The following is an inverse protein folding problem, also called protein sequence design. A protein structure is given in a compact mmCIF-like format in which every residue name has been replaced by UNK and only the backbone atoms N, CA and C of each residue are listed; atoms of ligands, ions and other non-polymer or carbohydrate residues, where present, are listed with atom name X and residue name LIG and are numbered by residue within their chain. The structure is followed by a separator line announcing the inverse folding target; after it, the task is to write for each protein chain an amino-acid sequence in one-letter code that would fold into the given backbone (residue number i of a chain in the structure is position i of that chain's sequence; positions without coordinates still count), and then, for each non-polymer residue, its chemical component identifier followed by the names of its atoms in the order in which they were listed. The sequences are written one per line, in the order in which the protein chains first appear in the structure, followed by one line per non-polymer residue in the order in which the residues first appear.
data_IF_597154893069
#
_entry.id   IF_597154893069
#
_cell.length_a   1.000
_cell.length_b   1.000
_cell.length_c   1.000
_cell.angle_alpha   90.00
_cell.angle_beta   90.00
_cell.angle_gamma   90.00
#
_symmetry.space_group_name_H-M   'P 1'
#
loop_
_entity.id
_entity.type
_entity.pdbx_description
1 polymer ?
#
# COMPACT_ATOMS: atom_id res chain seq x y z
N UNK A 1 -3.82 83.44 -4.46
CA UNK A 1 -2.63 84.08 -3.27
C UNK A 1 -2.10 82.61 -2.87
N UNK A 2 -1.00 82.48 -3.29
CA UNK A 2 0.48 81.47 -3.62
C UNK A 2 0.27 80.88 -1.73
N UNK A 3 -0.01 79.97 -1.46
CA UNK A 3 0.28 78.92 -0.25
C UNK A 3 1.71 78.67 -0.14
N UNK A 4 2.93 79.50 0.02
CA UNK A 4 4.02 78.54 0.35
C UNK A 4 4.03 77.12 1.33
N UNK A 5 4.27 76.10 1.09
CA UNK A 5 4.85 74.69 2.30
C UNK A 5 6.34 75.21 2.70
N UNK A 6 6.51 75.39 3.72
CA UNK A 6 7.95 75.36 3.89
C UNK A 6 8.27 74.27 4.93
N UNK A 7 8.83 73.31 4.62
CA UNK A 7 9.31 72.00 5.70
C UNK A 7 10.80 71.64 5.07
N UNK A 8 11.80 72.47 5.52
CA UNK A 8 12.93 72.19 4.38
C UNK A 8 13.77 70.72 5.29
N UNK A 9 12.73 69.50 6.02
CA UNK A 9 13.34 69.00 7.31
C UNK A 9 12.90 67.69 6.51
N UNK A 10 12.39 66.79 5.59
CA UNK A 10 12.06 65.51 5.15
C UNK A 10 13.40 65.16 4.76
N UNK A 11 14.33 65.82 4.02
CA UNK A 11 15.46 65.13 3.33
C UNK A 11 16.43 64.63 3.63
N UNK A 12 16.85 64.08 5.35
CA UNK A 12 18.07 63.67 5.82
C UNK A 12 17.51 62.62 6.66
N UNK A 13 16.74 61.74 6.25
CA UNK A 13 16.18 60.24 6.84
C UNK A 13 15.96 59.28 6.18
N UNK A 14 16.71 59.42 4.59
CA UNK A 14 16.09 58.29 3.58
C UNK A 14 18.07 57.77 3.20
N UNK A 15 19.16 57.92 2.89
CA UNK A 15 19.90 57.05 2.88
C UNK A 15 20.38 55.36 3.20
N UNK A 16 20.14 55.37 4.52
CA UNK A 16 20.65 54.29 5.25
C UNK A 16 19.96 53.11 4.88
N UNK A 17 18.38 53.42 5.27
CA UNK A 17 17.50 52.61 5.37
C UNK A 17 17.13 51.90 3.70
N UNK A 18 17.27 52.55 2.81
CA UNK A 18 17.15 52.02 1.58
C UNK A 18 18.15 51.25 0.95
N UNK A 19 19.32 51.70 1.47
CA UNK A 19 20.51 51.10 1.22
C UNK A 19 20.37 49.44 1.92
N UNK A 20 19.94 49.32 3.06
CA UNK A 20 19.48 48.00 3.85
C UNK A 20 18.61 47.60 3.30
N UNK A 21 17.33 48.09 2.78
CA UNK A 21 16.17 47.53 1.97
C UNK A 21 16.47 46.65 0.66
N UNK A 22 17.68 47.57 0.07
CA UNK A 22 18.05 46.98 -1.21
C UNK A 22 18.78 46.08 -1.28
N UNK A 23 19.39 45.80 -0.08
CA UNK A 23 20.55 44.53 0.11
C UNK A 23 19.72 43.46 0.72
N UNK A 24 18.73 43.73 1.21
CA UNK A 24 17.60 42.50 1.88
C UNK A 24 16.93 41.98 0.72
N UNK A 25 15.79 42.57 -0.20
CA UNK A 25 15.75 42.31 -1.15
C UNK A 25 16.34 41.34 -2.04
N UNK A 26 17.53 42.42 -2.13
CA UNK A 26 18.83 41.29 -3.54
C UNK A 26 19.50 40.22 -2.72
N UNK A 27 19.31 39.93 -1.54
CA UNK A 27 19.45 39.03 -0.70
C UNK A 27 18.04 37.76 -0.92
N UNK A 28 17.15 38.12 -0.70
CA UNK A 28 15.70 37.92 -1.39
C UNK A 28 15.70 37.23 -2.30
N UNK A 29 15.88 37.84 -3.37
CA UNK A 29 16.13 37.32 -5.00
C UNK A 29 17.20 36.34 -5.22
N UNK A 30 18.55 36.37 -4.20
CA UNK A 30 19.61 35.25 -4.57
C UNK A 30 19.18 34.40 -3.66
N UNK A 31 18.16 33.58 -3.08
CA UNK A 31 17.94 32.89 -2.01
C UNK A 31 16.10 32.21 -2.92
N UNK A 32 15.71 33.03 -3.40
CA UNK A 32 15.00 32.90 -4.65
C UNK A 32 14.94 32.33 -5.71
N UNK A 33 16.05 33.08 -6.28
CA UNK A 33 16.98 32.15 -7.19
C UNK A 33 17.86 30.86 -7.10
N UNK A 34 18.67 31.07 -5.96
CA UNK A 34 19.42 29.67 -5.78
C UNK A 34 18.39 28.66 -5.14
N UNK A 35 17.02 28.71 -4.42
CA UNK A 35 16.09 28.13 -4.45
C UNK A 35 15.20 27.77 -5.51
N UNK A 36 15.03 28.05 -6.58
CA UNK A 36 14.76 27.82 -8.35
C UNK A 36 15.66 26.86 -8.82
N UNK A 37 16.99 26.62 -8.37
CA UNK A 37 18.02 25.75 -8.62
C UNK A 37 18.54 24.48 -7.69
N UNK A 38 17.22 24.13 -7.35
CA UNK A 38 17.06 22.65 -6.94
C UNK A 38 16.95 22.18 -8.47
N UNK A 39 18.11 21.50 -8.77
CA UNK A 39 18.29 20.99 -10.23
C UNK A 39 16.94 19.46 -9.95
N UNK A 40 16.26 19.98 -10.92
CA UNK A 40 15.34 18.34 -11.30
C UNK A 40 16.28 17.49 -12.13
N UNK A 41 17.38 16.66 -10.87
CA UNK A 41 18.33 16.12 -11.59
C UNK A 41 17.24 14.71 -11.69
N UNK A 42 17.02 14.31 -13.00
CA UNK A 42 16.05 13.30 -13.29
C UNK A 42 16.14 12.42 -13.48
N UNK A 43 16.09 11.14 -11.73
CA UNK A 43 16.38 10.44 -11.45
C UNK A 43 15.31 9.88 -10.16
N UNK A 44 14.46 8.95 -10.30
CA UNK A 44 13.44 8.48 -9.27
C UNK A 44 14.64 8.71 -7.97
N UNK A 45 13.94 9.30 -7.02
CA UNK A 45 14.67 9.31 -5.65
C UNK A 45 14.59 8.01 -5.39
N UNK A 46 15.73 7.73 -5.43
CA UNK A 46 16.30 6.17 -4.89
C UNK A 46 16.02 6.77 -3.12
N UNK A 47 14.49 7.07 -3.03
CA UNK A 47 13.51 6.37 -1.38
C UNK A 47 14.34 4.72 -1.28
N UNK A 48 15.08 4.85 -0.27
CA UNK A 48 15.48 3.56 0.71
C UNK A 48 13.93 2.85 0.72
N UNK A 49 13.43 2.43 0.25
CA UNK A 49 12.64 1.71 -0.07
C UNK A 49 12.98 0.55 0.98
N UNK A 50 12.99 0.42 2.26
CA UNK A 50 12.82 -0.69 3.12
C UNK A 50 12.26 -1.69 2.69
N UNK A 51 12.69 -2.49 2.55
CA UNK A 51 12.05 -4.06 1.65
C UNK A 51 10.60 -4.36 2.58
N UNK A 52 9.56 -4.40 1.22
CA UNK A 52 8.33 -4.68 2.26
C UNK A 52 8.58 -5.62 3.64
N UNK A 53 8.33 -5.19 4.66
CA UNK A 53 8.30 -6.16 6.15
C UNK A 53 7.14 -6.64 6.07
N UNK A 54 7.39 -8.55 6.38
CA UNK A 54 6.43 -9.52 6.28
C UNK A 54 5.51 -8.95 7.35
N UNK A 55 4.34 -9.41 6.82
CA UNK A 55 3.08 -9.19 8.11
C UNK A 55 2.92 -10.17 9.34
N UNK A 56 2.90 -9.79 10.18
CA UNK A 56 3.18 -10.56 11.52
C UNK A 56 2.12 -12.07 11.11
N UNK A 57 0.77 -11.32 10.79
CA UNK A 57 -0.30 -12.17 10.38
C UNK A 57 0.19 -13.55 9.93
N UNK A 58 1.66 -14.02 8.58
CA UNK A 58 1.88 -14.74 7.62
C UNK A 58 2.88 -15.68 8.75
N UNK A 59 2.92 -15.36 10.07
CA UNK A 59 2.93 -16.68 10.53
C UNK A 59 2.70 -16.69 11.98
N UNK A 60 1.62 -15.73 12.23
CA UNK A 60 0.39 -15.80 13.52
C UNK A 60 -0.84 -15.43 13.21
N UNK A 61 -1.11 -16.63 13.85
CA UNK A 61 -2.99 -16.26 13.61
C UNK A 61 -3.28 -14.83 14.22
N UNK A 62 -3.89 -13.89 13.86
CA UNK A 62 -4.26 -12.82 14.51
C UNK A 62 -5.99 -13.42 15.06
N UNK A 63 -5.61 -12.43 16.70
CA UNK A 63 -7.35 -12.45 17.16
C UNK A 63 -8.29 -12.09 16.60
N UNK A 64 -9.52 -13.09 17.06
CA UNK A 64 -10.85 -12.41 16.69
C UNK A 64 -10.85 -11.16 17.14
N UNK A 65 -11.58 -10.10 16.29
CA UNK A 65 -11.94 -8.97 16.36
C UNK A 65 -13.24 -8.82 16.42
N UNK A 66 -14.03 -7.70 16.74
CA UNK A 66 -15.37 -7.18 16.63
C UNK A 66 -16.29 -8.39 15.84
N UNK A 67 -16.18 -9.52 16.48
CA UNK A 67 -16.92 -10.26 15.79
C UNK A 67 -16.74 -11.09 14.52
N UNK A 68 -15.39 -10.92 14.16
CA UNK A 68 -14.65 -11.79 13.04
C UNK A 68 -13.55 -12.34 13.20
N UNK A 69 -13.11 -13.44 12.64
CA UNK A 69 -12.08 -14.35 12.74
C UNK A 69 -11.53 -13.58 11.28
N UNK A 70 -9.86 -14.11 10.95
CA UNK A 70 -9.29 -13.94 10.01
C UNK A 70 -8.66 -15.71 9.17
N UNK A 71 -9.13 -15.72 8.40
CA UNK A 71 -8.89 -16.92 7.83
C UNK A 71 -7.40 -16.84 6.85
N UNK A 72 -6.20 -17.37 6.65
CA UNK A 72 -4.86 -17.23 6.13
C UNK A 72 -4.92 -18.46 5.09
N UNK A 73 -4.81 -18.35 4.08
CA UNK A 73 -4.69 -19.47 3.25
C UNK A 73 -2.77 -18.88 2.42
N UNK A 74 -2.20 -19.94 1.76
CA UNK A 74 -0.93 -19.60 1.00
C UNK A 74 -1.16 -20.84 -0.13
N UNK A 75 -0.70 -19.99 -1.43
CA UNK A 75 -0.41 -20.95 -2.29
C UNK A 75 1.46 -20.74 -2.82
N UNK A 76 1.70 -21.89 -3.81
CA UNK A 76 2.38 -21.17 -4.19
C UNK A 76 2.70 -21.94 -5.85
N UNK A 77 3.28 -20.50 -6.33
CA UNK A 77 2.89 -20.48 -8.32
C UNK A 77 4.71 -20.45 -8.62
N UNK A 78 4.44 -20.39 -10.17
CA UNK A 78 5.55 -19.88 -10.64
C UNK A 78 4.73 -19.07 -11.73
N UNK A 79 4.03 -19.06 -11.52
CA UNK A 79 3.05 -17.90 -12.60
C UNK A 79 3.14 -16.09 -11.71
N UNK A 80 2.87 -15.25 -12.33
CA UNK A 80 2.85 -13.77 -11.86
C UNK A 80 1.97 -13.85 -10.62
N UNK A 81 2.35 -12.31 -9.76
CA UNK A 81 1.67 -12.07 -8.59
C UNK A 81 0.09 -12.07 -8.71
N UNK A 82 -0.53 -12.18 -9.84
CA UNK A 82 -2.35 -12.01 -9.94
C UNK A 82 -2.59 -13.44 -9.94
N UNK A 83 -2.14 -14.21 -10.76
CA UNK A 83 -2.10 -15.73 -10.61
C UNK A 83 -2.03 -16.42 -9.24
N UNK A 84 -0.47 -15.80 -8.60
CA UNK A 84 -0.56 -16.21 -7.15
C UNK A 84 -1.49 -16.16 -6.29
N UNK A 85 -2.11 -15.25 -6.10
CA UNK A 85 -3.16 -14.44 -5.35
C UNK A 85 -4.75 -14.93 -5.77
N UNK A 86 -4.51 -15.70 -6.83
CA UNK A 86 -5.61 -16.55 -7.50
C UNK A 86 -5.75 -18.26 -6.56
N UNK A 87 -4.45 -18.48 -6.70
CA UNK A 87 -4.21 -19.79 -6.71
C UNK A 87 -4.03 -19.56 -5.02
N UNK A 88 -3.78 -18.86 -3.87
CA UNK A 88 -4.33 -18.86 -2.47
C UNK A 88 -5.44 -18.58 -2.61
N UNK A 89 -6.86 -17.78 -3.31
CA UNK A 89 -7.91 -17.47 -2.87
C UNK A 89 -9.18 -19.19 -3.26
N UNK A 90 -7.96 -20.19 -4.09
CA UNK A 90 -8.92 -21.33 -4.64
C UNK A 90 -8.32 -22.14 -3.45
N UNK A 91 -7.27 -21.69 -3.02
CA UNK A 91 -6.48 -22.78 -1.84
C UNK A 91 -7.45 -22.45 -0.47
N UNK A 92 -8.24 -21.10 -0.15
CA UNK A 92 -8.71 -21.09 0.70
C UNK A 92 -10.54 -21.59 0.56
N UNK A 93 -10.81 -21.10 -0.69
CA UNK A 93 -12.35 -21.92 -0.91
C UNK A 93 -12.11 -23.32 -0.74
N UNK A 94 -10.79 -24.01 -1.46
CA UNK A 94 -11.02 -25.46 -0.77
C UNK A 94 -11.35 -26.20 0.25
N UNK A 95 -10.62 -25.27 1.69
CA UNK A 95 -10.72 -25.14 2.87
C UNK A 95 -11.43 -25.15 3.24
N UNK A 96 -12.32 -24.24 2.88
CA UNK A 96 -13.75 -23.92 3.14
C UNK A 96 -14.17 -24.81 3.05
N UNK A 97 -14.56 -25.82 1.95
CA UNK A 97 -15.66 -26.55 1.46
C UNK A 97 -15.08 -28.00 2.09
N UNK A 98 -13.81 -28.50 2.69
CA UNK A 98 -13.22 -28.94 3.10
C UNK A 98 -13.90 -29.41 4.86
N UNK A 99 -14.03 -27.94 5.52
CA UNK A 99 -14.54 -27.55 6.88
C UNK A 99 -15.86 -27.65 6.89
N UNK A 100 -16.62 -27.23 5.72
CA UNK A 100 -17.80 -28.01 5.77
C UNK A 100 -18.29 -29.64 5.23
N UNK A 101 -17.39 -30.19 4.97
CA UNK A 101 -16.98 -31.53 4.80
C UNK A 101 -16.99 -32.28 5.90
N UNK A 102 -16.27 -31.77 6.83
CA UNK A 102 -15.08 -32.17 8.12
C UNK A 102 -16.82 -31.87 9.12
N UNK A 103 -18.01 -30.79 8.77
CA UNK A 103 -18.93 -30.65 9.77
C UNK A 103 -20.40 -31.86 9.56
N UNK A 104 -19.78 -32.61 8.63
CA UNK A 104 -20.99 -33.64 8.38
C UNK A 104 -21.66 -33.34 7.32
N UNK A 105 -21.53 -32.68 6.23
CA UNK A 105 -22.16 -31.69 4.87
C UNK A 105 -21.49 -32.79 4.11
N UNK A 106 -22.20 -33.43 3.23
CA UNK A 106 -21.76 -34.27 2.08
C UNK A 106 -22.59 -33.52 0.02
N UNK A 107 -21.18 -33.32 -0.45
CA UNK A 107 -21.47 -32.72 -1.35
C UNK A 107 -21.58 -33.70 -2.73
N UNK A 108 -22.38 -33.30 -3.88
CA UNK A 108 -21.63 -34.21 -4.92
C UNK A 108 -20.61 -33.38 -5.53
N UNK A 109 -19.82 -33.69 -6.19
CA UNK A 109 -18.97 -33.16 -7.35
C UNK A 109 -19.61 -32.09 -8.19
N UNK A 110 -20.90 -31.60 -8.61
CA UNK A 110 -21.54 -30.47 -9.26
C UNK A 110 -21.27 -29.93 -7.78
N UNK A 111 -22.24 -29.92 -6.96
CA UNK A 111 -22.64 -29.17 -5.85
C UNK A 111 -21.07 -28.70 -5.14
N UNK A 112 -20.40 -29.55 -5.32
CA UNK A 112 -18.78 -29.08 -4.69
C UNK A 112 -17.90 -28.20 -5.73
N UNK A 113 -18.13 -27.94 -6.91
CA UNK A 113 -17.99 -27.42 -7.98
C UNK A 113 -18.68 -26.02 -7.94
N UNK A 114 -19.95 -25.87 -7.73
CA UNK A 114 -20.44 -24.69 -7.52
C UNK A 114 -20.37 -23.71 -6.52
N UNK A 115 -19.98 -24.43 -5.05
CA UNK A 115 -19.85 -24.11 -3.50
C UNK A 115 -18.43 -23.17 -3.83
N UNK A 116 -17.38 -24.06 -4.56
CA UNK A 116 -16.05 -23.29 -4.67
C UNK A 116 -16.13 -22.40 -5.44
N UNK A 117 -16.62 -22.64 -6.67
CA UNK A 117 -17.30 -20.80 -7.21
C UNK A 117 -17.68 -19.88 -6.69
N UNK A 118 -18.94 -20.24 -6.26
CA UNK A 118 -19.16 -19.20 -4.77
C UNK A 118 -18.15 -18.61 -3.69
N UNK A 119 -17.52 -19.89 -3.07
CA UNK A 119 -16.43 -18.98 -2.27
C UNK A 119 -15.53 -18.24 -3.19
N UNK A 120 -14.99 -18.63 -4.17
CA UNK A 120 -13.77 -17.68 -4.98
C UNK A 120 -14.19 -16.13 -5.38
N UNK A 121 -15.68 -16.51 -6.10
CA UNK A 121 -16.10 -14.89 -6.07
C UNK A 121 -16.99 -14.14 -4.77
N UNK A 122 -16.95 -14.97 -3.73
CA UNK A 122 -17.37 -14.14 -2.29
C UNK A 122 -15.72 -13.33 -2.02
N UNK A 123 -14.77 -14.04 -1.54
CA UNK A 123 -13.77 -13.51 -1.47
C UNK A 123 -13.03 -12.60 -2.26
N UNK A 124 -13.14 -12.63 -3.38
CA UNK A 124 -12.98 -12.01 -4.53
C UNK A 124 -13.73 -10.17 -4.61
N UNK A 125 -15.12 -10.41 -3.96
CA UNK A 125 -15.27 -9.08 -3.39
C UNK A 125 -15.01 -8.31 -2.62
N UNK A 126 -15.67 -7.00 -2.69
CA UNK A 126 -14.43 -5.99 -1.79
C UNK A 126 -16.14 -5.88 -0.84
N UNK A 127 -17.00 -6.33 -0.88
CA UNK A 127 -18.16 -6.31 0.19
C UNK A 127 -18.93 -7.65 0.01
N UNK A 128 -18.91 -8.18 1.52
CA UNK A 128 -19.15 -9.36 1.72
C UNK A 128 -18.80 -10.10 2.84
N UNK A 129 -19.51 -11.19 3.72
CA UNK A 129 -18.79 -12.06 4.80
C UNK A 129 -17.61 -12.70 4.33
N UNK A 130 -17.15 -12.94 3.71
CA UNK A 130 -15.35 -12.92 3.12
C UNK A 130 -14.98 -11.66 2.36
N UNK A 131 -14.05 -11.06 3.59
CA UNK A 131 -13.35 -9.88 2.94
C UNK A 131 -11.61 -10.08 2.84
N UNK A 132 -11.39 -9.66 1.48
CA UNK A 132 -9.28 -9.61 1.22
C UNK A 132 -9.17 -8.73 2.14
N UNK A 133 -8.74 -9.13 3.39
CA UNK A 133 -7.93 -7.84 4.38
C UNK A 133 -6.67 -7.54 4.30
N UNK A 134 -6.08 -8.59 3.89
CA UNK A 134 -4.96 -8.09 3.60
C UNK A 134 -4.08 -9.42 2.42
N UNK A 135 -2.99 -8.45 1.93
CA UNK A 135 -2.62 -10.07 0.93
C UNK A 135 -0.88 -10.12 1.09
N UNK A 136 -0.02 -10.95 1.23
CA UNK A 136 1.32 -10.92 1.39
C UNK A 136 1.77 -11.89 -0.19
N UNK A 137 3.46 -11.44 -0.32
CA UNK A 137 3.81 -12.57 -1.37
C UNK A 137 6.01 -12.16 -0.93
N UNK A 138 6.08 -13.52 -1.11
CA UNK A 138 7.74 -13.59 -0.86
C UNK A 138 7.95 -14.32 -2.45
N UNK A 139 9.20 -13.64 -3.20
CA UNK A 139 9.47 -14.51 -4.32
C UNK A 139 10.85 -15.59 -3.53
N UNK A 140 11.17 -16.91 -4.02
CA UNK A 140 11.77 -17.62 -3.92
C UNK A 140 12.76 -17.94 -5.35
N UNK A 141 13.76 -18.00 -4.94
CA UNK A 141 14.45 -19.32 -6.24
C UNK A 141 13.78 -20.30 -5.84
N UNK A 142 13.71 -21.22 -6.75
CA UNK A 142 12.97 -22.19 -6.44
C UNK A 142 13.16 -23.76 -6.53
N UNK A 143 14.54 -23.51 -6.98
CA UNK A 143 14.77 -25.08 -7.41
C UNK A 143 16.53 -25.33 -7.09
N UNK A 144 16.99 -26.29 -6.88
CA UNK A 144 18.47 -26.75 -6.57
C UNK A 144 18.65 -27.02 -7.76
N UNK A 145 18.11 -27.69 -8.68
CA UNK A 145 18.40 -28.12 -10.15
C UNK A 145 18.13 -26.66 -11.09
N UNK A 146 17.48 -25.75 -10.97
CA UNK A 146 17.48 -24.65 -12.09
C UNK A 146 17.07 -23.47 -11.50
N UNK A 147 18.27 -22.61 -11.29
CA UNK A 147 18.27 -21.25 -10.64
C UNK A 147 17.54 -20.20 -11.25
N UNK A 148 17.15 -20.25 -12.53
CA UNK A 148 16.68 -19.19 -13.40
C UNK A 148 14.96 -19.25 -13.63
N UNK A 149 14.72 -20.06 -13.04
CA UNK A 149 12.83 -20.24 -12.42
C UNK A 149 12.55 -19.43 -11.04
N UNK A 150 11.70 -18.94 -11.30
CA UNK A 150 11.44 -17.93 -9.57
C UNK A 150 9.67 -18.95 -9.09
N UNK A 151 9.62 -19.19 -7.91
CA UNK A 151 8.38 -19.56 -7.65
C UNK A 151 8.13 -18.05 -6.56
N UNK A 152 6.77 -17.99 -6.58
CA UNK A 152 6.27 -16.98 -5.99
C UNK A 152 5.06 -17.88 -5.08
N UNK A 153 5.46 -17.55 -3.39
CA UNK A 153 4.68 -16.99 -2.46
C UNK A 153 3.79 -16.29 -2.38
N UNK A 154 2.29 -17.11 -2.54
CA UNK A 154 1.34 -15.99 -1.85
C UNK A 154 0.17 -16.23 -1.07
N UNK A 155 0.20 -15.11 0.26
CA UNK A 155 -0.41 -15.45 1.16
C UNK A 155 -1.54 -14.05 1.39
N UNK A 156 -3.11 -14.87 1.81
CA UNK A 156 -4.20 -14.08 1.45
C UNK A 156 -4.38 -13.87 2.84
N UNK A 157 -4.69 -13.12 3.55
CA UNK A 157 -5.60 -12.69 4.97
C UNK A 157 -7.22 -12.49 4.36
N UNK A 158 -8.54 -13.08 4.96
CA UNK A 158 -9.52 -13.19 4.79
C UNK A 158 -10.39 -12.96 6.07
N UNK A 159 -10.91 -11.43 6.24
CA UNK A 159 -11.88 -11.70 7.56
C UNK A 159 -13.41 -12.40 7.03
N UNK A 160 -13.59 -12.95 7.86
CA UNK A 160 -15.04 -13.66 8.10
C UNK A 160 -15.65 -13.48 9.28
N UNK A 161 -17.08 -13.61 9.51
CA UNK A 161 -17.59 -13.23 10.44
C UNK A 161 -17.45 -14.96 11.61
N UNK A 162 -17.53 -14.67 12.65
CA UNK A 162 -17.27 -15.85 13.86
C UNK A 162 -18.14 -16.66 13.46
N UNK A 163 -19.47 -16.34 12.89
CA UNK A 163 -20.45 -17.35 12.66
C UNK A 163 -20.51 -17.96 11.52
N UNK A 164 -19.62 -17.75 11.15
CA UNK A 164 -19.54 -17.91 8.76
C UNK A 164 -19.45 -19.44 8.50
N UNK A 165 -19.35 -20.49 9.65
CA UNK A 165 -19.17 -22.06 8.82
C UNK A 165 -19.66 -23.01 10.29
#
# INVERSE_FOLDING_TARGET
MLIRYQYPWIIRLLPESFSRFGTAVGLLFLILAGCAHIETDSGPPTVWQSAPQEPVWVHHALPPSRGNVYLVARAKTRAGRPEALEEARKTLAESLVKRLEASGLHFTAGTRGTLLERFREEISRRNGPLVLADSWEYETQPDTRNPFLLERHAWILVRAPVNFL
#
